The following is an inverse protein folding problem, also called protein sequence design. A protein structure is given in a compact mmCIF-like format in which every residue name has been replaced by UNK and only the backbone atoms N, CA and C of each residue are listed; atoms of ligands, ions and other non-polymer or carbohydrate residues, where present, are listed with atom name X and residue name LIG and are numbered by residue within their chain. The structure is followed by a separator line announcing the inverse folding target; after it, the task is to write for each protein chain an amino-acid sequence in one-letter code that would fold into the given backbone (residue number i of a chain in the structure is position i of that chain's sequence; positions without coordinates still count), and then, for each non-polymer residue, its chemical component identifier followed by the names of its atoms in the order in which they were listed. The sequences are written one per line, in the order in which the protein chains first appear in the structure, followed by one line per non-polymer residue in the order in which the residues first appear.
data_IF_765011052538
#
_entry.id   IF_765011052538
#
_cell.length_a   1.000
_cell.length_b   1.000
_cell.length_c   1.000
_cell.angle_alpha   90.00
_cell.angle_beta   90.00
_cell.angle_gamma   90.00
#
_symmetry.space_group_name_H-M   'P 1'
#
loop_
_entity.id
_entity.type
_entity.pdbx_description
1 polymer ?
#
# COMPACT_ATOMS: atom_id res chain seq x y z
N UNK A 1 -5.34 43.44 -60.37
CA UNK A 1 -4.60 43.25 -59.21
C UNK A 1 -4.99 42.99 -57.82
N UNK A 2 -5.56 41.49 -57.91
CA UNK A 2 -5.96 41.48 -56.66
C UNK A 2 -6.55 39.48 -56.03
N UNK A 3 -5.10 38.62 -56.87
CA UNK A 3 -4.92 37.80 -56.57
C UNK A 3 -3.74 37.15 -55.29
N UNK A 4 -3.08 37.92 -54.85
CA UNK A 4 -2.53 37.96 -54.08
C UNK A 4 -2.26 37.63 -52.88
N UNK A 5 -3.61 37.99 -52.31
CA UNK A 5 -3.79 38.15 -50.84
C UNK A 5 -4.01 37.33 -50.27
N UNK A 6 -5.06 35.95 -51.01
CA UNK A 6 -5.83 35.21 -50.61
C UNK A 6 -4.66 33.76 -50.71
N UNK A 7 -3.97 33.79 -51.22
CA UNK A 7 -2.84 32.56 -50.65
C UNK A 7 -2.04 32.46 -49.72
N UNK A 8 -1.82 34.35 -49.17
CA UNK A 8 -1.20 33.86 -47.99
C UNK A 8 -1.86 33.95 -46.59
N UNK A 9 -3.21 33.93 -46.73
CA UNK A 9 -4.07 33.84 -45.66
C UNK A 9 -4.14 32.30 -45.85
N UNK A 10 -4.40 31.45 -46.41
CA UNK A 10 -4.70 30.00 -46.38
C UNK A 10 -3.10 29.47 -45.30
N UNK A 11 -2.45 30.09 -45.88
CA UNK A 11 -1.25 28.99 -45.43
C UNK A 11 -0.82 29.43 -43.84
N UNK A 12 -1.00 30.57 -43.27
CA UNK A 12 -1.42 31.18 -42.48
C UNK A 12 -1.78 30.00 -41.40
N UNK A 13 -2.95 29.87 -41.97
CA UNK A 13 -4.31 29.15 -40.87
C UNK A 13 -3.56 27.47 -40.94
N UNK A 14 -3.28 27.25 -41.80
CA UNK A 14 -2.28 25.57 -41.81
C UNK A 14 -1.43 25.45 -40.84
N UNK A 15 -0.37 26.51 -40.86
CA UNK A 15 0.50 26.66 -39.87
C UNK A 15 -0.11 26.46 -38.58
N UNK A 16 -0.78 27.81 -38.53
CA UNK A 16 -1.14 27.65 -36.96
C UNK A 16 -2.17 26.94 -36.34
N UNK A 17 -3.13 26.02 -37.42
CA UNK A 17 -3.99 24.68 -36.97
C UNK A 17 -2.95 23.14 -36.47
N UNK A 18 -1.53 23.28 -37.40
CA UNK A 18 -1.07 22.13 -37.26
C UNK A 18 -0.10 22.36 -35.99
N UNK A 19 0.46 23.84 -35.41
CA UNK A 19 0.85 23.88 -34.13
C UNK A 19 0.18 24.10 -33.11
N UNK A 20 -0.97 24.17 -33.17
CA UNK A 20 -1.88 23.82 -32.38
C UNK A 20 -2.21 22.47 -31.75
N UNK A 21 -2.55 21.50 -33.05
CA UNK A 21 -2.23 19.88 -32.78
C UNK A 21 -1.36 19.22 -32.17
N UNK A 22 0.12 19.89 -32.43
CA UNK A 22 1.14 19.36 -31.84
C UNK A 22 1.77 19.91 -30.46
N UNK A 23 0.90 21.05 -30.19
CA UNK A 23 1.16 21.43 -28.77
C UNK A 23 0.16 20.69 -27.95
N UNK A 24 -1.36 20.14 -28.27
CA UNK A 24 -2.09 19.53 -27.83
C UNK A 24 -2.11 17.84 -27.71
N UNK A 25 -1.20 17.74 -28.93
CA UNK A 25 -0.33 15.64 -28.51
C UNK A 25 0.39 16.11 -27.43
N UNK A 26 1.65 16.93 -27.53
CA UNK A 26 2.62 16.90 -26.42
C UNK A 26 2.23 17.37 -25.15
N UNK A 27 0.64 17.61 -24.98
CA UNK A 27 0.37 17.88 -23.45
C UNK A 27 -0.47 16.21 -22.99
N UNK A 28 -1.53 16.29 -24.03
CA UNK A 28 -1.66 14.68 -23.77
C UNK A 28 -1.09 13.58 -23.48
N UNK A 29 0.34 13.29 -24.24
CA UNK A 29 1.37 12.71 -23.89
C UNK A 29 1.85 12.81 -22.59
N UNK A 30 2.00 14.53 -21.85
CA UNK A 30 2.98 14.38 -21.24
C UNK A 30 2.19 13.90 -19.85
N UNK A 31 0.24 14.11 -19.99
CA UNK A 31 -0.58 14.13 -19.04
C UNK A 31 -0.89 12.23 -18.64
N UNK A 32 -0.03 11.46 -19.93
CA UNK A 32 -0.03 9.88 -19.93
C UNK A 32 1.09 9.45 -19.29
N UNK A 33 1.90 10.09 -19.54
CA UNK A 33 3.20 9.62 -18.44
C UNK A 33 3.41 9.67 -17.41
N UNK A 34 2.87 10.93 -16.75
CA UNK A 34 3.08 11.75 -15.52
C UNK A 34 1.48 10.92 -14.43
N UNK A 35 0.93 9.55 -15.03
CA UNK A 35 -0.10 8.70 -14.31
C UNK A 35 0.41 7.61 -13.67
N UNK A 36 1.89 7.41 -13.99
CA UNK A 36 2.76 6.07 -13.12
C UNK A 36 3.89 6.61 -12.37
N UNK A 37 3.19 6.71 -11.58
CA UNK A 37 4.10 7.15 -10.08
C UNK A 37 3.83 5.42 -9.91
N UNK A 38 5.24 5.19 -9.80
CA UNK A 38 5.27 3.56 -9.41
C UNK A 38 4.45 3.46 -7.35
N UNK A 39 3.12 3.66 -7.49
CA UNK A 39 2.57 3.57 -6.45
C UNK A 39 3.69 2.19 -5.60
N UNK A 40 4.03 2.64 -4.41
CA UNK A 40 4.58 1.65 -3.22
C UNK A 40 3.96 0.86 -2.92
N UNK A 41 2.72 0.66 -3.99
CA UNK A 41 2.26 -0.54 -3.64
C UNK A 41 1.59 -1.24 -4.76
N UNK A 42 2.49 -2.04 -5.52
CA UNK A 42 2.13 -2.79 -6.34
C UNK A 42 0.70 -4.10 -6.31
N UNK A 43 0.20 -3.46 -7.52
CA UNK A 43 -0.83 -5.14 -7.40
C UNK A 43 -0.26 -6.47 -7.65
N UNK A 44 -1.41 -7.27 -7.17
CA UNK A 44 -1.01 -8.87 -6.47
C UNK A 44 -0.06 -8.85 -5.20
N UNK A 45 0.38 -7.71 -4.83
CA UNK A 45 1.37 -7.71 -3.24
C UNK A 45 0.09 -7.32 -2.15
N UNK A 46 -1.28 -6.92 -2.23
CA UNK A 46 -1.74 -6.99 -1.35
C UNK A 46 -1.76 -8.03 -0.66
N UNK A 47 -2.14 -7.34 0.83
CA UNK A 47 -1.76 -8.90 2.18
C UNK A 47 -2.77 -9.82 1.42
N UNK A 48 -3.98 -9.65 1.41
CA UNK A 48 -5.20 -10.70 0.95
C UNK A 48 -4.81 -11.81 0.03
N UNK A 49 -3.85 -10.95 -1.07
CA UNK A 49 -3.59 -11.67 -2.10
C UNK A 49 -2.12 -12.64 -2.02
N UNK A 50 -1.46 -11.66 -1.50
CA UNK A 50 0.00 -12.58 -1.38
C UNK A 50 0.50 -13.52 -0.10
N UNK A 51 -0.20 -13.03 0.92
CA UNK A 51 -0.51 -13.43 2.06
C UNK A 51 -1.56 -14.09 3.21
N UNK A 52 -2.19 -15.03 1.81
CA UNK A 52 -4.14 -15.06 2.39
C UNK A 52 -4.18 -16.28 3.69
N UNK A 53 -2.58 -17.58 3.85
CA UNK A 53 -2.95 -17.93 5.15
C UNK A 53 -2.95 -17.27 6.62
N UNK A 54 -2.10 -15.97 6.22
CA UNK A 54 -2.12 -14.76 7.18
C UNK A 54 -2.55 -13.77 7.45
N UNK A 55 -3.36 -13.49 6.53
CA UNK A 55 -4.54 -12.46 6.41
C UNK A 55 -5.92 -12.51 5.56
N UNK A 56 -7.07 -12.96 6.86
CA UNK A 56 -7.99 -13.43 6.43
C UNK A 56 -9.25 -12.06 6.02
N UNK A 57 -9.98 -12.00 5.42
CA UNK A 57 -11.34 -10.91 5.37
C UNK A 57 -11.95 -11.02 6.13
N UNK A 58 -12.37 -11.13 7.20
CA UNK A 58 -13.66 -11.14 7.79
C UNK A 58 -14.59 -9.98 8.02
N UNK A 59 -14.69 -8.52 7.36
CA UNK A 59 -15.24 -7.77 7.07
C UNK A 59 -15.03 -6.82 6.01
N UNK A 60 -15.72 -6.42 4.94
CA UNK A 60 -15.45 -5.81 3.88
C UNK A 60 -16.42 -4.86 3.31
N UNK A 61 -16.37 -3.65 3.00
CA UNK A 61 -17.35 -2.61 2.67
C UNK A 61 -16.60 -1.11 1.70
N UNK A 62 -17.01 -0.35 1.11
CA UNK A 62 -16.50 0.69 0.72
C UNK A 62 -15.62 1.82 1.31
N UNK A 63 -15.32 1.32 2.66
CA UNK A 63 -15.13 2.67 3.99
C UNK A 63 -13.61 1.38 4.35
N UNK A 64 -13.83 0.33 4.78
CA UNK A 64 -13.37 -0.33 5.87
C UNK A 64 -12.87 -1.89 5.07
N UNK A 65 -11.52 -2.56 5.38
CA UNK A 65 -11.52 -3.73 5.65
C UNK A 65 -11.12 -4.15 6.20
N UNK A 66 -11.28 -5.62 7.11
CA UNK A 66 -10.98 -5.91 8.81
C UNK A 66 -10.95 -7.08 8.09
N UNK A 67 -9.24 -7.49 8.74
CA UNK A 67 -8.62 -8.58 7.96
C UNK A 67 -8.32 -8.88 10.02
N UNK A 68 -8.22 -10.93 9.96
CA UNK A 68 -7.91 -11.44 11.09
C UNK A 68 -6.49 -11.49 10.25
N UNK A 69 -5.58 -11.10 11.60
CA UNK A 69 -4.34 -11.45 11.15
C UNK A 69 -3.54 -12.52 12.06
N UNK A 70 -2.84 -13.62 11.47
CA UNK A 70 -2.51 -14.69 12.28
C UNK A 70 -1.30 -14.97 11.53
N UNK A 71 -0.02 -14.77 12.18
CA UNK A 71 1.69 -15.20 11.89
C UNK A 71 2.20 -16.55 12.96
N UNK A 72 2.47 -17.58 12.70
CA UNK A 72 2.25 -18.50 13.30
C UNK A 72 4.11 -18.67 13.67
N UNK A 73 4.32 -18.91 14.90
CA UNK A 73 5.91 -19.04 15.48
C UNK A 73 6.33 -19.86 13.97
N UNK A 74 8.03 -19.60 14.19
CA UNK A 74 8.54 -20.46 12.77
C UNK A 74 8.31 -20.11 11.82
N UNK A 75 7.11 -19.45 10.99
CA UNK A 75 7.21 -19.07 10.20
C UNK A 75 7.45 -17.97 9.16
N UNK A 76 7.65 -17.60 8.06
CA UNK A 76 7.74 -16.47 7.00
C UNK A 76 6.22 -16.31 6.24
N UNK A 77 5.91 -14.80 6.63
CA UNK A 77 4.61 -14.62 5.94
C UNK A 77 5.37 -14.07 4.71
N UNK A 78 4.77 -14.62 3.17
CA UNK A 78 5.22 -13.91 2.11
C UNK A 78 4.93 -12.35 1.49
N UNK A 79 6.24 -11.65 1.42
CA UNK A 79 6.39 -10.45 1.06
C UNK A 79 4.97 -9.95 0.44
N UNK A 80 4.62 -8.45 1.22
CA UNK A 80 3.09 -8.05 0.55
C UNK A 80 3.00 -6.69 1.68
N UNK A 81 2.36 -5.95 0.91
CA UNK A 81 1.80 -4.86 1.77
C UNK A 81 0.23 -4.48 2.43
N UNK A 82 0.57 -3.01 2.97
CA UNK A 82 -0.84 -3.00 3.26
C UNK A 82 -0.81 -1.06 2.84
N UNK A 83 -1.98 -1.49 1.97
CA UNK A 83 -1.88 0.52 0.97
C UNK A 83 -2.55 1.24 2.11
N UNK A 84 -3.21 0.60 2.70
CA UNK A 84 -4.54 1.77 3.61
C UNK A 84 -3.78 1.93 5.10
N UNK A 85 -4.12 2.99 5.75
CA UNK A 85 -3.74 3.19 7.13
C UNK A 85 -4.86 2.04 8.01
N UNK A 86 -4.49 2.06 8.82
CA UNK A 86 -5.14 1.05 10.14
C UNK A 86 -5.00 1.16 11.27
N UNK A 87 -5.88 0.19 12.23
CA UNK A 87 -6.14 0.30 13.27
C UNK A 87 -5.14 -1.06 13.36
N UNK A 88 -4.09 -2.02 14.32
CA UNK A 88 -4.29 -2.92 14.53
C UNK A 88 -4.40 -3.07 16.28
N UNK A 89 -5.62 -4.34 16.37
CA UNK A 89 -6.02 -4.25 17.65
C UNK A 89 -5.96 -5.82 18.24
N UNK A 90 -4.98 -5.71 19.15
CA UNK A 90 -4.57 -7.20 19.96
C UNK A 90 -4.99 -7.18 20.80
N UNK A 91 -5.50 -8.60 21.41
CA UNK A 91 -6.02 -8.95 22.85
C UNK A 91 -4.63 -9.04 23.72
N UNK A 92 -4.28 -8.07 24.79
CA UNK A 92 -3.45 -8.84 25.43
C UNK A 92 -3.02 -9.76 26.46
N UNK A 93 -2.46 -10.97 26.51
CA UNK A 93 -3.02 -12.28 26.99
C UNK A 93 -1.44 -11.76 28.05
N UNK A 94 -0.85 -11.29 28.32
CA UNK A 94 0.23 -10.79 29.29
C UNK A 94 1.66 -11.61 28.79
N UNK A 95 2.37 -12.01 29.04
CA UNK A 95 3.48 -12.61 28.97
C UNK A 95 4.86 -11.82 28.41
N UNK A 96 5.20 -12.41 27.47
CA UNK A 96 6.72 -12.15 26.66
C UNK A 96 6.04 -11.57 24.86
N UNK A 97 6.92 -10.59 24.58
CA UNK A 97 6.02 -10.32 23.36
C UNK A 97 6.90 -11.15 22.36
N UNK A 98 6.50 -11.14 21.07
CA UNK A 98 7.04 -12.09 20.39
C UNK A 98 8.40 -11.86 19.91
N UNK A 99 9.62 -12.72 19.54
CA UNK A 99 10.83 -12.04 18.63
C UNK A 99 10.35 -11.88 17.24
N UNK A 100 10.31 -10.48 16.73
CA UNK A 100 9.54 -10.56 14.80
C UNK A 100 10.74 -9.66 14.26
N UNK A 101 11.22 -10.60 13.43
CA UNK A 101 12.30 -9.69 12.07
C UNK A 101 10.99 -9.21 11.01
N UNK A 102 11.43 -8.05 10.47
CA UNK A 102 10.94 -7.90 9.49
C UNK A 102 11.59 -7.31 8.35
N UNK A 103 11.13 -8.29 7.08
CA UNK A 103 12.35 -7.78 6.14
C UNK A 103 11.47 -7.16 4.97
N UNK A 104 12.42 -5.86 4.68
CA UNK A 104 11.85 -5.03 3.59
C UNK A 104 12.37 -5.20 2.20
N UNK A 105 11.31 -4.74 0.93
CA UNK A 105 11.76 -5.05 -0.40
C UNK A 105 13.37 -4.40 -0.76
N UNK A 106 13.69 -3.20 -0.02
CA UNK A 106 15.17 -3.01 -0.24
C UNK A 106 16.09 -3.54 0.37
N UNK A 107 15.90 -5.03 1.15
CA UNK A 107 16.81 -5.97 1.56
C UNK A 107 16.89 -5.33 3.20
N UNK A 108 16.77 -4.45 3.77
CA UNK A 108 16.69 -4.35 4.48
C UNK A 108 16.13 -5.20 6.21
N UNK A 109 16.62 -5.25 6.94
CA UNK A 109 15.99 -6.36 7.92
C UNK A 109 15.92 -5.33 9.34
N UNK A 110 14.46 -4.95 9.90
CA UNK A 110 14.04 -4.78 11.64
C UNK A 110 14.07 -5.46 12.37
N UNK A 111 15.35 -6.19 13.22
CA UNK A 111 14.95 -7.32 14.25
C UNK A 111 14.12 -6.67 15.74
N UNK A 112 13.74 -7.48 16.29
CA UNK A 112 12.41 -6.96 17.41
C UNK A 112 12.71 -8.07 18.07
N UNK A 113 14.01 -7.89 19.17
CA UNK A 113 13.77 -8.92 19.79
C UNK A 113 12.46 -9.17 21.00
N UNK A 114 12.48 -10.49 21.37
CA UNK A 114 11.51 -10.77 22.70
C UNK A 114 11.73 -9.88 23.94
N UNK A 115 10.63 -9.16 24.54
CA UNK A 115 10.83 -8.63 25.41
C UNK A 115 9.88 -8.79 26.60
N UNK A 116 10.04 -9.16 27.90
CA UNK A 116 9.24 -8.98 29.15
C UNK A 116 8.13 -7.89 28.87
N UNK A 117 6.96 -7.88 28.67
CA UNK A 117 5.89 -7.02 28.31
C UNK A 117 5.50 -7.45 29.75
N UNK A 118 5.30 -6.06 30.62
CA UNK A 118 4.30 -5.58 31.98
C UNK A 118 3.34 -6.38 31.39
N UNK A 119 2.71 -7.20 31.91
CA UNK A 119 1.42 -7.89 32.04
C UNK A 119 0.07 -6.98 32.21
N UNK A 120 -0.43 -6.37 31.20
CA UNK A 120 -2.15 -6.13 31.72
C UNK A 120 -2.93 -6.27 30.84
N UNK A 121 -2.99 -8.30 31.41
CA UNK A 121 -3.78 -9.21 30.69
C UNK A 121 -4.73 -8.91 31.16
N UNK A 122 -5.43 -9.06 29.99
CA UNK A 122 -6.88 -9.08 30.03
C UNK A 122 -7.43 -7.99 28.98
N UNK A 123 -6.34 -6.96 28.43
CA UNK A 123 -6.65 -5.74 27.92
C UNK A 123 -6.69 -5.55 26.39
N UNK A 124 -7.43 -4.92 25.95
CA UNK A 124 -6.87 -4.53 24.24
C UNK A 124 -6.04 -3.45 23.84
N UNK A 125 -5.08 -3.98 23.41
CA UNK A 125 -3.51 -2.62 22.53
C UNK A 125 -4.22 -1.93 21.34
N UNK A 126 -4.10 -0.77 21.04
CA UNK A 126 -4.52 -0.35 19.54
C UNK A 126 -3.38 0.28 19.39
N UNK A 127 -3.16 0.13 18.31
CA UNK A 127 -1.82 0.50 17.67
C UNK A 127 -2.22 1.62 16.35
N UNK A 128 -2.34 2.67 16.35
CA UNK A 128 -2.15 3.38 14.34
C UNK A 128 -1.26 2.61 13.95
N UNK A 129 -1.35 2.29 12.47
CA UNK A 129 -0.33 1.82 11.35
C UNK A 129 -0.30 2.92 10.35
N UNK A 130 0.80 3.26 10.04
CA UNK A 130 0.44 3.51 8.34
C UNK A 130 0.32 3.14 7.33
N UNK A 131 -0.17 3.21 6.19
CA UNK A 131 0.19 2.33 4.95
C UNK A 131 1.53 1.73 5.19
N UNK A 132 1.59 0.41 4.86
CA UNK A 132 3.06 -0.27 5.16
C UNK A 132 3.71 -0.94 3.53
N UNK A 133 4.36 -0.53 2.98
CA UNK A 133 5.14 -0.91 1.91
C UNK A 133 5.29 -2.36 2.06
N UNK A 134 5.70 -2.67 1.01
CA UNK A 134 6.59 -4.17 0.66
C UNK A 134 7.25 -4.15 1.80
N UNK A 135 7.15 -5.80 2.41
CA UNK A 135 7.46 -6.10 3.65
C UNK A 135 6.98 -7.81 3.63
N UNK A 136 7.95 -8.58 4.75
CA UNK A 136 7.65 -10.10 4.77
C UNK A 136 7.53 -9.98 6.62
N UNK A 137 7.15 -10.48 7.54
CA UNK A 137 7.30 -11.03 8.82
C UNK A 137 7.67 -12.02 9.02
N UNK A 138 8.67 -11.91 10.08
CA UNK A 138 9.03 -13.71 10.07
C UNK A 138 8.73 -13.90 12.14
N UNK A 139 8.13 -14.78 12.76
CA UNK A 139 8.17 -14.17 13.97
C UNK A 139 8.73 -16.02 14.45
N UNK A 140 10.03 -15.52 15.11
CA UNK A 140 11.01 -16.91 15.05
C UNK A 140 10.67 -17.59 17.02
N UNK A 141 10.09 -16.96 17.96
CA UNK A 141 9.63 -17.15 18.90
C UNK A 141 8.78 -16.76 19.84
N UNK A 142 6.78 -17.70 19.90
CA UNK A 142 6.14 -16.80 20.31
C UNK A 142 5.12 -17.84 20.52
N UNK A 143 4.50 -18.00 21.45
CA UNK A 143 3.26 -18.78 22.15
C UNK A 143 2.49 -18.71 20.98
N UNK A 144 1.59 -19.32 20.21
CA UNK A 144 0.75 -18.97 19.15
C UNK A 144 -0.32 -18.20 20.32
N UNK A 145 -0.43 -17.00 19.76
CA UNK A 145 -1.87 -16.49 20.22
C UNK A 145 -2.92 -16.02 19.88
N UNK A 146 -3.67 -15.19 20.16
CA UNK A 146 -4.67 -14.98 19.80
C UNK A 146 -4.56 -14.55 18.14
N UNK A 147 -5.22 -14.31 17.16
CA UNK A 147 -5.34 -13.54 15.94
C UNK A 147 -5.18 -12.14 16.35
N UNK A 148 -4.67 -11.36 15.76
CA UNK A 148 -5.46 -10.07 15.69
C UNK A 148 -5.95 -9.19 14.43
N UNK A 149 -6.47 -8.29 15.18
CA UNK A 149 -7.51 -7.53 14.03
C UNK A 149 -6.87 -6.34 13.36
N UNK A 150 -6.65 -6.38 12.07
CA UNK A 150 -6.52 -5.32 11.36
C UNK A 150 -7.34 -4.50 10.96
N UNK A 151 -7.85 -3.40 11.24
CA UNK A 151 -9.04 -2.53 10.42
C UNK A 151 -8.40 -1.65 9.34
N UNK A 152 -8.55 -1.93 8.13
CA UNK A 152 -7.74 -1.11 6.95
C UNK A 152 -8.87 0.06 6.60
N UNK A 153 -8.48 1.41 6.80
CA UNK A 153 -9.54 2.58 6.23
C UNK A 153 -9.28 3.18 4.73
N UNK A 154 -10.16 2.08 4.29
CA UNK A 154 -9.70 3.06 2.16
C UNK A 154 -10.06 4.10 1.90
N UNK A 155 -11.05 5.10 2.66
CA UNK A 155 -11.30 6.23 2.27
C UNK A 155 -10.96 7.23 3.60
N UNK A 156 -9.95 7.85 3.31
CA UNK A 156 -9.12 8.94 4.24
C UNK A 156 -9.38 10.05 3.07
N UNK A 157 -10.30 11.39 3.21
CA UNK A 157 -10.28 12.44 2.89
C UNK A 157 -9.00 13.15 2.30
#
# INVERSE_FOLDING_TARGET
MNESRGFMQIRKRRVFLGTIALLLGFFILRFTLHGQGKSGFPDGFDAVQAAPNSHKVIFENAFVRVLEVSVLPNTTVPMHHHRWPSLMVSWDTGGRSPHVRYHRADGTVKDIPSTDVPIHSGTWAVNWMKPEPMHSVEILDAPVGNPDLRIEIKCLP
#
